data_IF_042461343028
#
_entry.id   IF_042461343028
#
_cell.length_a   1.000
_cell.length_b   1.000
_cell.length_c   1.000
_cell.angle_alpha   90.00
_cell.angle_beta   90.00
_cell.angle_gamma   90.00
#
_symmetry.space_group_name_H-M   'P 1'
#
loop_
_entity.id
_entity.type
_entity.pdbx_description
1 polymer ?
#
# COMPACT_ATOMS: atom_id res chain seq x y z
N UNK A 1 -21.66 20.23 -6.47
CA UNK A 1 -20.63 20.20 -7.52
C UNK A 1 -20.95 18.93 -9.37
N UNK A 2 -21.10 19.87 -9.86
CA UNK A 2 -21.93 19.13 -11.54
C UNK A 2 -20.65 18.33 -11.02
N UNK A 3 -21.40 16.92 -11.81
CA UNK A 3 -20.69 15.25 -12.07
C UNK A 3 -19.52 15.70 -12.94
N UNK A 4 -19.98 16.62 -13.99
CA UNK A 4 -18.87 17.53 -15.23
C UNK A 4 -17.64 17.66 -13.89
N UNK A 5 -17.47 19.06 -13.75
CA UNK A 5 -16.44 19.59 -12.93
C UNK A 5 -15.66 19.12 -12.28
N UNK A 6 -16.28 17.69 -11.32
CA UNK A 6 -16.11 17.30 -10.41
C UNK A 6 -14.69 16.25 -11.36
N UNK A 7 -15.29 15.29 -12.55
CA UNK A 7 -14.30 14.55 -13.10
C UNK A 7 -13.08 15.70 -13.46
N UNK A 8 -13.27 16.63 -14.22
CA UNK A 8 -12.16 17.86 -14.61
C UNK A 8 -11.09 17.83 -13.67
N UNK A 9 -11.57 18.28 -12.31
CA UNK A 9 -10.91 18.48 -11.39
C UNK A 9 -9.78 17.29 -10.76
N UNK A 10 -10.97 15.77 -10.98
CA UNK A 10 -10.42 14.63 -10.39
C UNK A 10 -8.95 14.62 -11.73
N UNK A 11 -9.06 14.45 -12.93
CA UNK A 11 -8.06 14.25 -13.73
C UNK A 11 -7.02 15.64 -13.71
N UNK A 12 -7.16 16.94 -13.23
CA UNK A 12 -5.97 17.07 -13.20
C UNK A 12 -5.26 17.14 -11.96
N UNK A 13 -5.80 16.23 -11.41
CA UNK A 13 -5.09 15.98 -10.02
C UNK A 13 -3.67 14.75 -10.30
N UNK A 14 -3.65 14.33 -11.38
CA UNK A 14 -2.96 13.20 -12.03
C UNK A 14 -1.55 13.88 -12.38
N UNK A 15 -1.66 15.01 -11.89
CA UNK A 15 -0.40 15.75 -12.97
C UNK A 15 0.64 15.49 -12.02
N UNK A 16 2.03 16.77 -12.19
CA UNK A 16 3.28 15.88 -11.95
C UNK A 16 3.35 16.21 -10.12
N UNK A 17 4.16 15.71 -9.77
CA UNK A 17 5.06 15.75 -8.00
C UNK A 17 3.73 14.43 -7.67
N UNK A 18 2.80 13.63 -8.16
CA UNK A 18 1.75 12.81 -7.69
C UNK A 18 2.90 11.72 -6.99
N UNK A 19 2.21 11.44 -6.06
CA UNK A 19 2.93 10.50 -4.63
C UNK A 19 1.77 9.41 -4.38
N UNK A 20 1.53 8.01 -4.78
CA UNK A 20 0.58 7.48 -4.63
C UNK A 20 0.44 6.80 -3.24
N UNK A 21 -0.06 6.83 -2.87
CA UNK A 21 -0.13 5.96 -1.46
C UNK A 21 -1.14 4.76 -0.92
N UNK A 22 -0.46 3.29 -1.15
CA UNK A 22 -1.63 1.86 -1.29
C UNK A 22 -1.86 1.88 0.22
N UNK A 23 -3.10 1.59 0.67
CA UNK A 23 -3.11 0.93 1.61
C UNK A 23 -4.00 -0.66 1.00
N UNK A 24 -4.57 -1.47 2.08
CA UNK A 24 -4.56 -2.88 2.36
C UNK A 24 -6.25 -2.84 1.16
N UNK A 25 -6.93 -2.06 1.03
CA UNK A 25 -8.14 -1.81 0.66
C UNK A 25 -7.80 -1.95 -0.66
N UNK A 26 -6.95 -1.65 -1.78
CA UNK A 26 -6.90 -1.85 -2.98
C UNK A 26 -6.64 -3.30 -3.29
N UNK A 27 -6.04 -3.96 -2.51
CA UNK A 27 -5.00 -5.48 -2.27
C UNK A 27 -6.30 -6.24 -2.19
N UNK A 28 -7.61 -5.74 -1.07
CA UNK A 28 -8.92 -6.34 -0.61
C UNK A 28 -10.09 -6.43 -1.99
N UNK A 29 -9.79 -4.99 -2.48
CA UNK A 29 -10.83 -5.46 -3.55
C UNK A 29 -9.99 -6.17 -4.88
N UNK A 30 -9.00 -6.99 -4.79
CA UNK A 30 -8.37 -7.76 -5.83
C UNK A 30 -8.59 -9.31 -4.98
N UNK A 31 -9.45 -9.24 -3.63
CA UNK A 31 -9.35 -10.56 -2.98
C UNK A 31 -8.30 -10.77 -1.90
N UNK A 32 -7.48 -9.93 -1.63
CA UNK A 32 -6.44 -10.66 -0.53
C UNK A 32 -7.55 -10.04 0.64
N UNK A 33 -7.37 -11.29 1.51
CA UNK A 33 -7.92 -11.05 2.75
C UNK A 33 -7.66 -9.62 3.50
N UNK A 34 -8.90 -8.69 4.39
CA UNK A 34 -8.62 -8.15 5.19
C UNK A 34 -7.85 -8.22 6.76
N UNK A 35 -8.43 -6.80 7.53
CA UNK A 35 -7.51 -7.32 8.73
C UNK A 35 -8.34 -8.09 9.76
N UNK A 36 -10.03 -7.59 9.68
CA UNK A 36 -10.82 -8.94 10.03
C UNK A 36 -10.59 -10.02 9.97
N UNK A 37 -10.77 -10.87 8.50
CA UNK A 37 -10.33 -12.08 7.78
C UNK A 37 -8.75 -12.68 8.30
N UNK A 38 -7.59 -11.51 8.58
CA UNK A 38 -6.58 -12.00 9.58
C UNK A 38 -6.60 -12.33 10.50
N UNK A 39 -7.57 -11.49 11.54
CA UNK A 39 -7.73 -11.65 12.89
C UNK A 39 -8.55 -13.19 13.09
N UNK A 40 -9.84 -13.31 12.65
CA UNK A 40 -10.06 -14.58 12.31
C UNK A 40 -9.42 -15.60 11.84
N UNK A 41 -8.75 -15.78 11.03
CA UNK A 41 -7.44 -16.69 10.84
C UNK A 41 -6.60 -16.94 11.76
N UNK A 42 -6.27 -16.13 12.16
CA UNK A 42 -5.23 -15.93 13.43
C UNK A 42 -5.86 -16.76 15.16
N UNK A 43 -6.86 -16.58 15.21
CA UNK A 43 -8.06 -17.07 16.15
C UNK A 43 -8.54 -18.70 16.20
N UNK A 44 -8.37 -18.55 14.60
CA UNK A 44 -8.74 -20.15 14.42
C UNK A 44 -7.17 -21.38 14.08
N UNK A 45 -6.15 -20.68 13.99
CA UNK A 45 -5.31 -21.49 13.18
C UNK A 45 -3.78 -21.06 14.18
N UNK A 46 -3.82 -20.41 14.89
CA UNK A 46 -2.61 -20.32 15.41
C UNK A 46 -2.55 -21.13 16.43
N UNK A 47 -3.40 -20.90 17.40
CA UNK A 47 -3.09 -21.88 18.81
C UNK A 47 -2.20 -23.14 18.99
N UNK A 48 -2.92 -23.93 17.49
CA UNK A 48 -1.83 -25.30 17.14
C UNK A 48 -0.86 -25.45 16.91
N UNK A 49 -0.26 -24.40 16.57
CA UNK A 49 1.52 -24.07 16.87
C UNK A 49 1.77 -23.20 17.77
N UNK A 50 1.36 -22.89 18.77
CA UNK A 50 1.95 -22.05 19.99
C UNK A 50 2.79 -22.60 21.12
N UNK A 51 3.86 -22.93 21.85
CA UNK A 51 4.25 -23.50 23.23
C UNK A 51 2.79 -23.22 24.48
N UNK A 52 3.29 -23.84 25.46
CA UNK A 52 1.91 -24.01 26.19
C UNK A 52 2.40 -22.22 26.89
N UNK A 53 3.14 -21.75 26.80
CA UNK A 53 3.91 -20.43 27.45
C UNK A 53 2.73 -19.23 26.69
N UNK A 54 3.31 -19.58 25.30
CA UNK A 54 2.45 -19.08 24.54
C UNK A 54 0.90 -19.16 24.26
N UNK A 55 0.37 -20.14 24.38
CA UNK A 55 -0.99 -20.53 24.36
C UNK A 55 -1.87 -19.74 25.63
N UNK A 56 -1.39 -19.52 26.47
CA UNK A 56 -1.63 -18.98 28.19
C UNK A 56 -1.79 -17.34 27.83
N UNK A 57 -0.48 -16.33 27.28
CA UNK A 57 -0.61 -15.32 26.51
C UNK A 57 -2.36 -14.93 25.81
N UNK A 58 -1.80 -16.05 24.45
CA UNK A 58 -2.58 -15.86 23.69
C UNK A 58 -4.54 -15.76 24.29
N UNK A 59 -4.28 -16.51 24.93
CA UNK A 59 -5.97 -16.50 25.58
C UNK A 59 -6.21 -15.33 26.43
N UNK A 60 -5.09 -14.78 26.56
CA UNK A 60 -5.35 -13.31 27.13
C UNK A 60 -5.55 -12.26 25.78
N UNK A 61 -4.84 -12.07 24.53
CA UNK A 61 -4.57 -11.53 23.44
C UNK A 61 -6.34 -11.72 22.91
N UNK A 62 -7.01 -13.02 22.77
CA UNK A 62 -8.17 -13.15 22.27
C UNK A 62 -9.54 -12.47 22.17
N UNK A 63 -9.76 -12.55 23.85
CA UNK A 63 -11.15 -11.38 23.43
C UNK A 63 -10.53 -10.17 23.07
N UNK A 64 -9.61 -9.52 23.27
CA UNK A 64 -9.31 -7.83 22.61
C UNK A 64 -9.64 -7.77 21.25
N UNK A 65 -8.66 -9.33 20.48
CA UNK A 65 -8.95 -8.85 18.91
C UNK A 65 -10.27 -8.65 18.74
N UNK A 66 -11.36 -9.80 19.34
CA UNK A 66 -12.68 -9.31 18.85
C UNK A 66 -13.68 -8.35 19.18
N UNK A 67 -13.02 -7.63 20.45
CA UNK A 67 -13.57 -6.48 20.80
C UNK A 67 -13.02 -4.90 20.55
N UNK A 68 -11.69 -4.94 20.36
CA UNK A 68 -10.97 -3.81 20.05
C UNK A 68 -9.99 -3.96 18.76
N UNK A 69 -9.87 -5.00 18.36
CA UNK A 69 -9.29 -5.45 16.92
C UNK A 69 -8.15 -6.15 17.45
N UNK A 70 -7.07 -6.69 16.38
CA UNK A 70 -6.26 -7.02 16.16
C UNK A 70 -5.30 -6.35 16.79
N UNK A 71 -5.08 -5.04 15.76
CA UNK A 71 -3.61 -4.14 16.13
C UNK A 71 -3.93 -3.52 17.51
N UNK A 72 -4.69 -3.18 18.16
CA UNK A 72 -5.32 -2.96 19.64
C UNK A 72 -5.16 -3.71 19.97
N UNK A 73 -5.83 -5.17 20.68
CA UNK A 73 -5.15 -5.78 21.22
C UNK A 73 -3.77 -6.79 21.32
N UNK A 74 -3.10 -6.65 20.43
CA UNK A 74 -1.47 -6.86 20.64
C UNK A 74 -0.51 -5.65 20.79
N UNK A 75 -1.09 -4.40 20.98
CA UNK A 75 -0.75 -3.43 21.41
C UNK A 75 -0.85 -2.99 23.06
N UNK A 76 -2.03 -4.04 23.97
CA UNK A 76 -2.31 -3.81 25.08
C UNK A 76 -2.14 -5.12 25.60
N UNK A 77 -1.78 -5.78 24.92
CA UNK A 77 -1.13 -6.82 25.19
C UNK A 77 0.39 -7.68 24.39
N UNK A 78 1.40 -7.42 24.80
CA UNK A 78 2.08 -7.30 23.87
C UNK A 78 2.86 -8.48 23.80
N UNK A 79 3.09 -9.35 21.97
CA UNK A 79 3.55 -10.94 22.46
C UNK A 79 5.10 -11.06 22.39
N UNK A 80 5.09 -12.29 23.02
CA UNK A 80 6.26 -12.65 23.56
C UNK A 80 7.24 -12.83 22.01
N UNK A 81 8.96 -13.02 21.61
CA UNK A 81 9.38 -13.00 21.08
C UNK A 81 8.95 -14.33 19.48
N UNK A 82 8.48 -15.07 20.35
CA UNK A 82 7.89 -16.73 19.67
C UNK A 82 6.35 -16.66 19.06
N UNK A 83 5.59 -15.97 20.02
CA UNK A 83 4.53 -15.88 19.50
C UNK A 83 4.22 -14.61 18.41
N UNK A 84 5.38 -13.65 18.53
CA UNK A 84 5.06 -12.63 17.65
C UNK A 84 6.04 -13.64 16.10
N UNK A 85 6.78 -14.61 15.97
CA UNK A 85 7.37 -15.00 14.95
C UNK A 85 6.05 -15.78 14.08
N UNK A 86 5.46 -16.52 15.38
CA UNK A 86 4.50 -17.13 14.52
C UNK A 86 3.00 -16.70 13.98
N UNK A 87 2.77 -15.34 15.16
CA UNK A 87 1.87 -14.41 14.43
C UNK A 87 2.19 -13.99 12.75
N UNK A 88 3.77 -13.64 12.54
CA UNK A 88 4.45 -13.07 11.31
C UNK A 88 4.21 -14.50 10.25
N UNK A 89 4.67 -15.75 10.37
CA UNK A 89 4.15 -16.82 9.36
C UNK A 89 2.94 -16.47 9.35
N UNK A 90 2.18 -16.73 10.15
CA UNK A 90 0.51 -17.27 9.84
C UNK A 90 -0.02 -15.71 9.07
N UNK A 91 0.64 -15.21 9.41
CA UNK A 91 0.26 -13.58 8.86
C UNK A 91 0.70 -13.77 7.13
N UNK A 92 2.02 -14.13 6.96
CA UNK A 92 2.46 -14.33 5.47
C UNK A 92 1.68 -15.34 4.55
N UNK A 93 1.31 -16.27 5.46
CA UNK A 93 1.20 -17.37 4.94
C UNK A 93 -0.08 -17.61 4.28
N UNK A 94 -1.03 -17.08 5.14
CA UNK A 94 -2.23 -16.56 4.71
C UNK A 94 -2.46 -15.81 3.52
N UNK A 95 -1.84 -14.60 3.51
CA UNK A 95 -1.88 -13.78 2.87
C UNK A 95 -0.94 -14.27 1.49
N UNK A 96 -0.31 -14.87 1.12
CA UNK A 96 0.36 -15.74 0.28
C UNK A 96 -0.17 -16.61 -0.59
N UNK A 97 -1.08 -17.33 0.15
CA UNK A 97 -2.12 -18.01 -0.69
C UNK A 97 -3.25 -17.23 -1.85
N UNK A 98 -3.67 -16.12 -1.21
CA UNK A 98 -4.72 -15.37 -2.03
C UNK A 98 -3.99 -14.63 -3.13
N UNK A 99 -2.87 -13.92 -2.26
CA UNK A 99 -2.16 -13.65 -3.44
C UNK A 99 -1.54 -14.53 -4.72
N UNK A 100 -1.10 -15.69 -4.71
CA UNK A 100 -0.81 -16.63 -5.27
C UNK A 100 -2.06 -17.01 -6.32
N UNK A 101 -3.50 -16.95 -6.10
CA UNK A 101 -4.54 -17.26 -6.65
C UNK A 101 -4.46 -15.98 -7.80
N UNK A 102 -4.05 -15.05 -7.29
CA UNK A 102 -4.62 -13.15 -8.24
C UNK A 102 -3.46 -13.65 -8.86
N UNK A 103 -2.21 -13.96 -8.78
CA UNK A 103 -0.70 -13.99 -9.40
C UNK A 103 -1.50 -14.77 -11.02
N UNK A 104 -1.91 -16.48 -10.31
CA UNK A 104 -1.74 -16.86 -11.45
C UNK A 104 -3.05 -16.58 -12.14
N UNK A 105 -4.30 -16.05 -11.91
CA UNK A 105 -5.14 -15.36 -12.70
C UNK A 105 -4.44 -14.29 -13.32
N UNK A 106 -4.20 -13.33 -13.12
CA UNK A 106 -3.61 -12.28 -13.93
C UNK A 106 -2.04 -13.13 -14.93
N UNK A 107 -1.29 -13.86 -14.51
CA UNK A 107 -0.71 -14.83 -15.68
C UNK A 107 -0.99 -15.38 -16.63
N UNK A 108 -2.45 -15.52 -16.42
CA UNK A 108 -3.07 -16.63 -17.14
C UNK A 108 -4.12 -15.56 -17.75
N UNK A 109 -3.97 -14.10 -17.96
CA UNK A 109 -4.59 -13.13 -18.60
C UNK A 109 -5.97 -13.24 -18.26
N UNK A 110 -6.57 -13.93 -16.95
CA UNK A 110 -8.15 -14.28 -16.74
C UNK A 110 -8.08 -12.92 -15.91
N UNK A 111 -7.34 -12.16 -15.48
CA UNK A 111 -7.21 -10.58 -14.57
C UNK A 111 -6.56 -9.68 -14.78
N UNK A 112 -7.06 -8.21 -15.05
CA UNK A 112 -6.53 -7.26 -14.96
C UNK A 112 -6.28 -6.34 -13.76
N UNK A 113 -5.35 -6.23 -13.29
CA UNK A 113 -5.41 -5.56 -11.37
C UNK A 113 -6.21 -4.02 -11.52
N UNK A 114 -6.75 -3.76 -10.59
CA UNK A 114 -7.10 -2.25 -11.24
C UNK A 114 -6.31 -0.71 -11.29
N UNK A 115 -5.08 -1.31 -10.14
CA UNK A 115 -4.02 -0.52 -10.64
C UNK A 115 -3.30 -0.48 -12.26
N UNK A 116 -3.37 -1.49 -12.61
CA UNK A 116 -2.23 -1.90 -14.08
C UNK A 116 -3.80 -0.82 -15.21
N UNK A 117 -4.88 -0.94 -14.65
CA UNK A 117 -5.35 0.16 -15.54
C UNK A 117 -5.47 2.01 -15.41
N UNK A 118 -4.70 1.86 -13.88
CA UNK A 118 -4.71 3.44 -13.92
C UNK A 118 -3.33 3.71 -14.07
N UNK A 119 -2.48 3.07 -14.30
CA UNK A 119 -1.18 3.31 -14.42
C UNK A 119 -0.48 4.26 -15.95
N UNK A 120 -1.64 3.79 -17.14
CA UNK A 120 -1.50 4.53 -18.26
C UNK A 120 -1.94 5.81 -18.16
N UNK A 121 -2.58 6.29 -17.33
CA UNK A 121 -3.26 7.74 -16.83
C UNK A 121 -2.16 8.75 -16.26
N UNK A 122 -1.12 8.04 -15.99
CA UNK A 122 -0.50 8.99 -14.79
C UNK A 122 1.11 9.35 -15.79
N UNK A 123 1.20 10.24 -14.99
CA UNK A 123 2.68 11.25 -15.35
C UNK A 123 3.47 9.75 -15.49
N UNK A 124 4.88 9.83 -15.90
CA UNK A 124 5.92 9.05 -16.15
C UNK A 124 7.56 9.71 -15.95
N UNK A 125 8.06 10.62 -15.03
CA UNK A 125 8.89 11.30 -14.36
C UNK A 125 10.16 10.27 -14.64
N UNK A 126 11.05 10.47 -15.63
CA UNK A 126 12.14 9.87 -15.26
C UNK A 126 13.00 9.85 -14.61
N UNK A 127 12.56 9.98 -13.03
CA UNK A 127 12.60 9.59 -11.75
C UNK A 127 11.99 8.39 -11.53
N UNK A 128 10.89 8.08 -11.95
CA UNK A 128 9.99 7.24 -11.55
C UNK A 128 8.91 7.58 -10.77
N UNK A 129 7.75 6.62 -10.95
CA UNK A 129 6.87 7.26 -10.28
C UNK A 129 6.09 6.87 -9.08
N UNK A 130 6.96 7.28 -8.17
CA UNK A 130 6.58 7.03 -6.40
C UNK A 130 5.29 6.49 -6.27
N UNK A 131 5.45 5.14 -5.31
CA UNK A 131 4.09 4.66 -5.20
C UNK A 131 4.48 3.94 -3.24
N UNK A 132 4.73 4.56 -2.28
CA UNK A 132 4.21 3.91 -0.75
C UNK A 132 3.16 3.13 -0.81
N UNK A 133 3.02 1.96 -0.43
CA UNK A 133 2.64 0.87 0.37
C UNK A 133 2.93 0.27 1.38
N UNK A 134 1.81 -0.04 2.21
CA UNK A 134 2.22 -0.65 3.83
C UNK A 134 1.27 -2.12 3.55
N UNK A 135 1.23 -2.62 2.29
CA UNK A 135 0.54 -3.88 2.19
C UNK A 135 2.10 -4.52 1.72
N UNK A 136 1.73 -6.08 2.25
CA UNK A 136 2.72 -7.18 2.06
C UNK A 136 2.67 -7.79 0.79
N UNK A 137 1.61 -7.89 0.21
CA UNK A 137 1.41 -8.52 -1.18
C UNK A 137 2.18 -7.69 -2.05
N UNK A 138 2.47 -8.44 -3.05
CA UNK A 138 3.30 -7.78 -4.59
C UNK A 138 1.99 -7.57 -5.77
N UNK A 139 1.07 -7.26 -5.49
CA UNK A 139 0.05 -6.69 -5.89
C UNK A 139 0.89 -5.09 -7.33
N UNK A 140 0.89 -4.49 -6.65
CA UNK A 140 1.45 -2.90 -6.86
C UNK A 140 2.79 -3.04 -7.68
N UNK A 141 3.38 -4.03 -7.64
CA UNK A 141 4.91 -4.49 -8.24
C UNK A 141 4.24 -4.99 -9.54
N UNK A 142 3.39 -5.86 -9.42
CA UNK A 142 2.89 -6.76 -10.29
C UNK A 142 1.71 -5.83 -11.67
N UNK A 143 1.06 -5.10 -11.11
CA UNK A 143 0.12 -3.98 -11.58
C UNK A 143 1.04 -3.37 -12.23
N UNK A 144 2.11 -2.53 -12.25
CA UNK A 144 2.70 -2.09 -13.23
C UNK A 144 4.05 -2.61 -14.05
N UNK A 145 4.28 -3.50 -13.51
CA UNK A 145 4.96 -4.60 -14.77
C UNK A 145 4.17 -4.76 -15.82
N UNK A 146 3.29 -5.21 -15.33
CA UNK A 146 1.51 -5.39 -16.59
C UNK A 146 1.54 -4.28 -17.38
N UNK A 147 1.39 -3.01 -16.44
CA UNK A 147 1.36 -1.77 -17.68
C UNK A 147 2.76 -1.19 -18.43
N UNK A 148 3.75 -2.30 -18.24
CA UNK A 148 4.86 -2.03 -19.01
C UNK A 148 5.71 -0.99 -18.29
N UNK A 149 5.68 -1.14 -17.04
CA UNK A 149 6.79 0.01 -16.17
C UNK A 149 7.60 -1.23 -15.60
N UNK A 150 8.63 -0.72 -15.64
CA UNK A 150 9.53 -1.24 -14.68
C UNK A 150 9.61 -0.94 -13.09
N UNK A 151 10.02 -1.66 -12.38
CA UNK A 151 9.51 -1.93 -11.07
C UNK A 151 11.24 -1.69 -10.42
N UNK A 152 11.07 -0.66 -9.65
CA UNK A 152 12.49 -0.22 -8.35
C UNK A 152 12.03 -0.54 -7.18
N UNK A 153 12.57 -1.83 -6.31
CA UNK A 153 11.97 -1.70 -4.94
C UNK A 153 13.07 -1.78 -3.95
N UNK A 154 14.56 -1.10 -4.56
CA UNK A 154 15.84 -1.18 -4.52
C UNK A 154 16.51 -2.40 -3.95
N UNK A 155 16.01 -3.81 -4.22
CA UNK A 155 16.77 -4.74 -5.12
C UNK A 155 17.09 -5.00 -5.83
N UNK A 156 18.61 -5.37 -5.80
CA UNK A 156 19.35 -5.66 -7.52
C UNK A 156 19.48 -7.28 -7.95
N UNK A 157 19.28 -8.12 -8.59
CA UNK A 157 19.51 -9.50 -8.99
C UNK A 157 18.36 -10.34 -9.18
N UNK A 158 18.41 -11.71 -9.86
CA UNK A 158 17.23 -12.37 -10.11
C UNK A 158 16.82 -12.98 -9.42
N UNK A 159 18.00 -13.99 -8.68
CA UNK A 159 17.55 -14.83 -8.08
C UNK A 159 17.16 -14.67 -6.17
N UNK A 160 18.30 -14.62 -5.16
CA UNK A 160 18.41 -13.71 -4.44
C UNK A 160 18.89 -12.34 -4.49
N UNK A 161 17.82 -11.35 -4.86
CA UNK A 161 18.28 -9.95 -5.13
C UNK A 161 18.61 -9.06 -3.59
N UNK A 162 19.90 -8.47 -3.80
CA UNK A 162 20.45 -7.57 -2.17
C UNK A 162 19.59 -6.73 -2.59
N UNK A 163 19.96 -6.01 -1.29
CA UNK A 163 19.32 -4.94 -1.05
C UNK A 163 20.23 -3.88 -1.59
N UNK A 164 20.31 -3.16 -2.73
CA UNK A 164 21.07 -2.20 -3.60
C UNK A 164 20.47 -0.97 -3.92
N UNK A 165 20.08 -0.01 -2.84
CA UNK A 165 19.25 0.98 -3.76
C UNK A 165 19.82 1.56 -5.08
N UNK A 166 21.20 2.19 -4.95
CA UNK A 166 21.97 2.57 -5.89
C UNK A 166 21.63 2.20 -7.36
N UNK A 167 22.15 0.46 -7.11
CA UNK A 167 22.41 -0.39 -8.01
C UNK A 167 20.84 -1.05 -8.89
N UNK A 168 19.98 -0.86 -7.89
CA UNK A 168 18.90 -1.28 -8.86
C UNK A 168 18.39 0.15 -9.15
N UNK A 169 18.22 0.78 -8.99
CA UNK A 169 18.44 2.57 -9.96
C UNK A 169 19.08 2.37 -10.95
N UNK A 170 20.47 2.53 -11.08
CA UNK A 170 20.99 2.21 -12.26
C UNK A 170 20.94 1.14 -13.04
N UNK A 171 19.98 0.21 -12.49
CA UNK A 171 19.95 -0.92 -13.58
C UNK A 171 18.83 -0.89 -14.61
N UNK A 172 17.78 0.49 -14.40
CA UNK A 172 17.21 0.93 -15.18
C UNK A 172 17.26 2.11 -16.62
N UNK A 173 19.11 2.71 -16.44
CA UNK A 173 19.56 3.11 -17.38
C UNK A 173 19.62 3.02 -18.31
N UNK A 174 19.56 3.47 -19.74
CA UNK A 174 19.09 2.95 -20.81
C UNK A 174 20.14 3.53 -21.87
N UNK A 175 20.11 5.09 -21.26
CA UNK A 175 21.40 5.86 -21.91
C UNK A 175 21.79 6.86 -21.26
N UNK A 176 23.08 7.04 -21.76
CA UNK A 176 23.79 8.46 -21.51
C UNK A 176 24.46 8.87 -22.48
N UNK A 177 23.83 10.64 -22.09
CA UNK A 177 24.17 11.48 -23.41
C UNK A 177 24.81 12.88 -22.56
N UNK A 178 25.95 13.20 -23.37
CA UNK A 178 26.63 14.53 -23.42
C UNK A 178 25.89 15.83 -23.45
N UNK A 179 25.77 16.30 -22.86
CA UNK A 179 24.81 17.84 -23.51
C UNK A 179 25.51 18.86 -22.92
N UNK A 180 26.61 19.68 -23.49
CA UNK A 180 27.47 20.70 -23.51
C UNK A 180 28.28 19.84 -22.26
N UNK A 181 28.32 20.48 -21.18
CA UNK A 181 29.26 19.81 -19.95
C UNK A 181 28.62 19.01 -19.09
N UNK A 182 27.25 18.68 -19.21
CA UNK A 182 26.58 18.21 -18.24
C UNK A 182 26.38 16.41 -18.56
N UNK A 183 26.24 15.51 -17.88
CA UNK A 183 26.17 14.22 -18.18
C UNK A 183 24.83 14.19 -18.07
N UNK A 184 23.69 13.89 -18.95
CA UNK A 184 22.12 13.19 -18.98
C UNK A 184 22.16 11.94 -19.18
N UNK A 185 21.44 11.19 -18.15
CA UNK A 185 21.27 9.93 -18.13
C UNK A 185 19.76 9.86 -18.28
N UNK A 186 19.30 8.87 -19.17
CA UNK A 186 17.92 8.32 -20.00
C UNK A 186 17.51 6.95 -18.95
N UNK A 187 16.43 7.03 -18.49
CA UNK A 187 15.90 5.65 -17.46
C UNK A 187 14.89 5.06 -18.60
N UNK A 188 14.41 3.63 -18.02
CA UNK A 188 13.43 3.63 -18.58
C UNK A 188 12.84 3.84 -17.95
N UNK A 189 10.92 3.73 -18.33
CA UNK A 189 9.86 4.37 -17.42
C UNK A 189 9.54 3.61 -16.29
N UNK A 190 9.50 3.88 -14.95
CA UNK A 190 9.62 2.69 -14.02
C UNK A 190 8.96 3.36 -12.83
N UNK A 191 8.10 2.84 -11.82
CA UNK A 191 7.42 2.93 -10.49
C UNK A 191 8.94 2.84 -9.59
N UNK A 192 8.87 3.54 -8.55
CA UNK A 192 9.48 3.46 -7.46
C UNK A 192 8.63 3.16 -6.17
N UNK A 193 8.65 1.42 -5.97
CA UNK A 193 7.83 0.88 -4.86
C UNK A 193 8.54 0.80 -3.81
N UNK A 194 7.91 1.26 -2.71
CA UNK A 194 8.64 1.84 -0.88
C UNK A 194 7.68 0.80 -0.24
N UNK A 195 8.09 0.25 0.40
CA UNK A 195 7.21 -0.74 1.64
C UNK A 195 7.75 -0.82 2.77
N UNK A 196 7.41 0.21 3.87
CA UNK A 196 7.82 0.14 4.96
C UNK A 196 7.90 -1.24 5.83
N UNK A 197 6.34 -1.82 5.50
CA UNK A 197 6.15 -2.92 6.78
C UNK A 197 6.32 -4.07 6.03
N UNK A 198 7.54 -4.00 4.59
CA UNK A 198 8.28 -5.87 4.16
C UNK A 198 7.64 -5.98 3.26
N UNK A 199 7.58 -7.17 2.66
CA UNK A 199 7.15 -7.97 1.21
C UNK A 199 6.71 -9.34 1.67
N UNK A 200 6.19 -10.33 0.81
CA UNK A 200 5.79 -11.41 1.21
C UNK A 200 7.05 -12.02 0.07
N UNK A 201 7.96 -11.31 -0.18
CA UNK A 201 8.96 -12.33 -1.16
C UNK A 201 10.13 -11.47 -0.57
N UNK A 202 10.43 -10.90 0.67
CA UNK A 202 11.36 -10.83 1.29
C UNK A 202 12.19 -11.56 2.38
N UNK A 203 13.22 -12.18 3.06
CA UNK A 203 13.94 -12.94 3.76
C UNK A 203 15.08 -12.77 3.76
N UNK A 204 15.79 -13.13 4.92
CA UNK A 204 17.28 -13.18 5.11
C UNK A 204 17.99 -14.66 4.73
N UNK A 205 19.15 -13.90 4.55
CA UNK A 205 20.07 -14.56 3.50
C UNK A 205 21.54 -14.32 4.28
N UNK A 206 22.31 -15.45 5.20
CA UNK A 206 23.23 -15.00 5.59
C UNK A 206 23.04 -13.69 6.37
N UNK A 207 22.28 -13.38 7.01
CA UNK A 207 22.13 -12.39 7.88
C UNK A 207 21.69 -10.90 6.91
N UNK A 208 21.37 -11.38 5.91
CA UNK A 208 21.61 -9.75 4.79
C UNK A 208 20.11 -10.16 4.50
N UNK A 209 19.32 -8.63 4.21
CA UNK A 209 17.86 -9.06 3.59
C UNK A 209 18.29 -9.12 2.08
N UNK A 210 17.56 -10.13 1.48
CA UNK A 210 17.26 -10.37 -0.06
C UNK A 210 15.82 -10.33 -0.28
N UNK A 211 15.49 -10.53 -1.50
CA UNK A 211 14.17 -10.28 -2.19
C UNK A 211 14.20 -11.79 -3.33
N UNK A 212 13.32 -12.80 -3.18
CA UNK A 212 13.41 -13.95 -3.50
C UNK A 212 11.50 -14.16 -4.04
N UNK A 213 11.08 -14.02 -4.98
CA UNK A 213 9.65 -14.04 -5.75
C UNK A 213 9.24 -15.65 -5.78
N UNK A 214 9.65 -16.72 -5.07
CA UNK A 214 9.77 -18.08 -4.57
C UNK A 214 9.09 -17.76 -3.35
N UNK A 215 8.24 -19.39 -3.23
CA UNK A 215 7.94 -19.23 -1.61
C UNK A 215 9.10 -20.39 -0.66
N UNK A 216 9.38 -19.97 -0.02
CA UNK A 216 10.17 -20.28 1.27
C UNK A 216 9.80 -21.02 2.39
N UNK A 217 9.73 -21.91 3.08
CA UNK A 217 9.96 -22.42 4.53
C UNK A 217 10.58 -21.35 5.59
N UNK A 218 10.74 -20.00 4.95
CA UNK A 218 11.66 -19.24 6.25
C UNK A 218 10.69 -17.77 6.42
N UNK A 219 11.25 -17.26 7.37
CA UNK A 219 10.42 -16.09 8.11
C UNK A 219 10.64 -14.96 7.25
N UNK A 220 9.27 -14.61 6.61
CA UNK A 220 9.20 -13.72 5.60
C UNK A 220 9.53 -12.19 6.30
N UNK A 221 10.33 -11.42 5.97
CA UNK A 221 10.28 -9.74 6.26
C UNK A 221 8.86 -9.13 6.31
N UNK A 222 8.03 -8.79 7.64
CA UNK A 222 6.87 -8.17 7.39
C UNK A 222 6.82 -7.91 8.62
N UNK A 223 6.52 -6.62 8.75
CA UNK A 223 5.78 -6.17 9.80
C UNK A 223 4.30 -6.09 10.47
N UNK A 224 3.61 -6.86 11.19
CA UNK A 224 2.34 -7.03 11.69
C UNK A 224 1.99 -5.95 12.29
N UNK A 225 1.07 -5.72 12.93
CA UNK A 225 0.38 -4.83 13.96
C UNK A 225 0.63 -5.44 15.07
N UNK A 226 0.77 -4.21 16.09
CA UNK A 226 1.37 -4.60 17.22
C UNK A 226 2.61 -3.33 18.05
N UNK A 227 2.87 -3.55 19.22
CA UNK A 227 4.16 -3.05 20.05
C UNK A 227 5.62 -3.32 19.28
N UNK A 228 5.48 -4.42 18.64
CA UNK A 228 6.83 -4.53 18.31
C UNK A 228 7.42 -4.22 16.84
N UNK A 229 6.19 -3.85 16.04
CA UNK A 229 5.93 -3.08 14.85
C UNK A 229 7.28 -1.59 14.95
N UNK A 230 7.46 -0.90 16.42
CA UNK A 230 8.00 -0.13 16.50
C UNK A 230 9.54 -0.07 16.89
N UNK A 231 10.13 -1.51 16.72
CA UNK A 231 11.06 -1.98 17.16
C UNK A 231 11.96 -2.53 15.81
N UNK A 232 10.95 -3.26 15.09
CA UNK A 232 11.79 -4.37 13.64
C UNK A 232 11.51 -3.09 12.69
N UNK A 233 10.61 -2.07 12.45
CA UNK A 233 10.91 -0.60 11.71
C UNK A 233 12.25 0.23 11.64
N UNK A 234 13.32 -0.39 12.76
CA UNK A 234 14.97 0.50 12.70
C UNK A 234 15.77 -0.64 11.76
N UNK A 235 15.19 -1.63 11.53
CA UNK A 235 16.03 -2.28 11.24
C UNK A 235 16.16 -2.32 9.61
N UNK A 236 17.28 -3.12 9.16
CA UNK A 236 17.05 -3.36 7.42
C UNK A 236 16.51 -4.01 7.15
N UNK A 237 15.92 -4.45 5.78
CA UNK A 237 15.47 -3.35 5.07
C UNK A 237 14.45 -2.32 4.88
N UNK A 238 13.64 -2.55 6.20
CA UNK A 238 12.50 -1.52 6.55
C UNK A 238 13.01 0.03 6.84
N UNK A 239 13.87 0.31 7.51
CA UNK A 239 14.19 1.65 7.97
C UNK A 239 14.88 2.10 6.10
N UNK A 240 15.17 1.58 5.10
CA UNK A 240 15.63 2.26 3.67
C UNK A 240 14.00 2.82 3.07
N UNK A 241 13.28 1.41 3.22
CA UNK A 241 12.32 1.53 2.43
C UNK A 241 11.35 2.53 2.96
N UNK A 242 11.02 2.94 4.48
CA UNK A 242 10.76 4.57 4.95
C UNK A 242 11.14 5.28 4.85
N UNK A 243 12.73 5.57 4.92
CA UNK A 243 13.43 6.86 4.99
C UNK A 243 13.05 7.34 3.48
N UNK A 244 12.80 6.60 1.95
CA UNK A 244 12.43 7.00 0.66
C UNK A 244 11.36 7.26 0.56
N UNK A 245 10.31 6.09 1.42
CA UNK A 245 8.73 6.71 1.25
C UNK A 245 8.47 8.40 1.92
N UNK A 246 9.16 8.19 2.81
CA UNK A 246 8.99 9.56 3.74
C UNK A 246 9.51 10.58 2.73
N UNK A 247 10.55 10.78 2.32
CA UNK A 247 11.30 11.33 0.96
C UNK A 247 10.75 11.52 0.03
N UNK A 248 9.57 10.96 -0.42
CA UNK A 248 8.43 10.75 -1.48
C UNK A 248 7.78 12.26 -0.93
N UNK A 249 7.19 11.49 0.28
CA UNK A 249 6.04 12.28 1.10
C UNK A 249 5.95 13.46 1.19
N UNK A 250 7.20 13.79 1.43
CA UNK A 250 7.99 15.45 1.72
C UNK A 250 7.58 16.18 0.59
N UNK A 251 8.23 15.81 -0.49
CA UNK A 251 8.71 16.69 -2.16
C UNK A 251 7.65 16.35 -2.42
N UNK A 252 6.58 15.43 -2.36
CA UNK A 252 5.08 15.70 -2.78
C UNK A 252 4.33 17.08 -3.26
N UNK A 253 3.96 16.67 -4.33
CA UNK A 253 3.12 18.05 -4.61
C UNK A 253 1.66 17.63 -4.74
N UNK A 254 1.36 16.30 -4.97
CA UNK A 254 -0.13 15.74 -5.26
C UNK A 254 -0.70 14.52 -4.02
N UNK A 255 -1.01 14.10 -3.61
CA UNK A 255 -1.17 12.71 -2.94
C UNK A 255 -2.56 11.87 -3.84
N UNK A 256 -2.30 11.18 -4.23
CA UNK A 256 -3.42 10.03 -4.72
C UNK A 256 -3.73 8.80 -3.57
N UNK A 257 -4.56 8.44 -2.77
CA UNK A 257 -4.67 7.87 -1.37
C UNK A 257 -6.01 7.23 -1.99
N UNK A 258 -5.53 5.58 -1.75
CA UNK A 258 -6.44 4.42 -2.29
C UNK A 258 -6.14 3.28 -1.62
N UNK A 259 -7.15 3.00 -0.84
CA UNK A 259 -7.36 2.00 0.29
C UNK A 259 -7.02 2.22 1.71
N UNK A 260 -6.18 3.35 1.76
CA UNK A 260 -5.33 3.25 3.18
C UNK A 260 -6.13 3.92 4.15
N UNK A 261 -6.22 3.45 5.37
CA UNK A 261 -6.92 4.02 6.69
C UNK A 261 -6.30 4.87 7.51
N UNK A 262 -5.49 5.10 7.27
CA UNK A 262 -4.69 6.32 8.23
C UNK A 262 -4.44 5.55 9.28
N UNK A 263 -4.23 4.42 9.57
CA UNK A 263 -4.03 3.68 10.90
C UNK A 263 -2.11 3.44 11.27
N UNK A 264 -1.26 4.37 10.21
CA UNK A 264 0.44 4.43 10.72
C UNK A 264 1.15 5.49 11.01
N UNK A 265 1.25 5.27 12.29
CA UNK A 265 1.77 6.53 12.75
C UNK A 265 2.88 6.86 12.14
N UNK A 266 3.73 5.72 11.88
CA UNK A 266 5.22 6.12 10.96
C UNK A 266 4.75 6.55 9.32
N UNK A 267 4.11 6.55 8.84
CA UNK A 267 3.46 7.18 7.63
C UNK A 267 3.08 8.44 8.02
N UNK A 268 2.18 8.57 8.59
CA UNK A 268 1.34 10.01 9.61
C UNK A 268 2.13 10.80 9.63
N UNK A 269 3.64 10.20 10.80
CA UNK A 269 4.52 11.70 10.75
C UNK A 269 4.66 12.60 9.51
N UNK A 270 4.68 12.10 8.51
CA UNK A 270 5.02 13.01 7.09
C UNK A 270 4.28 13.16 6.37
N UNK A 271 3.20 12.23 6.04
CA UNK A 271 1.62 12.00 5.42
C UNK A 271 0.90 13.15 6.11
N UNK A 272 0.06 13.14 7.18
CA UNK A 272 -0.39 14.13 8.09
C UNK A 272 -0.08 15.51 7.67
N UNK A 273 0.94 16.16 7.95
CA UNK A 273 1.37 17.42 8.10
C UNK A 273 1.30 17.63 6.84
N UNK A 274 2.18 17.07 5.57
CA UNK A 274 2.05 17.48 4.47
C UNK A 274 0.45 17.85 3.65
N UNK A 275 -0.40 16.76 4.24
CA UNK A 275 -1.42 17.52 3.60
C UNK A 275 -2.28 18.35 4.29
N UNK A 276 -2.12 18.73 5.60
CA UNK A 276 -2.57 19.73 6.33
C UNK A 276 -1.69 20.87 5.78
N UNK A 277 -0.75 21.37 5.49
CA UNK A 277 -0.06 22.28 4.86
C UNK A 277 -0.06 22.77 3.81
N UNK A 278 -1.46 21.56 2.88
CA UNK A 278 -2.09 22.08 1.35
C UNK A 278 -2.28 21.23 0.69
N UNK A 279 -1.25 20.32 0.58
CA UNK A 279 -0.78 19.37 -0.79
C UNK A 279 -2.19 19.14 -1.43
N UNK A 280 -2.58 18.42 -2.63
CA UNK A 280 -3.75 18.62 -3.03
C UNK A 280 -3.99 16.84 -2.74
N UNK A 281 -4.79 16.60 -2.51
CA UNK A 281 -5.18 15.40 -1.97
C UNK A 281 -6.14 14.33 -2.59
N UNK A 282 -6.69 13.32 -2.91
CA UNK A 282 -7.50 12.27 -3.53
C UNK A 282 -7.37 11.58 -2.76
N UNK A 283 -8.27 11.08 -1.91
CA UNK A 283 -8.79 9.94 -1.07
C UNK A 283 -9.67 9.13 -1.76
N UNK A 284 -9.76 7.56 -1.66
CA UNK A 284 -10.41 6.49 -2.80
C UNK A 284 -10.55 5.47 -1.65
N UNK A 285 -11.34 4.87 -0.84
CA UNK A 285 -11.42 3.97 -0.28
C UNK A 285 -13.03 3.35 0.36
N UNK A 286 -13.49 2.31 0.54
CA UNK A 286 -14.78 1.50 0.17
C UNK A 286 -15.44 2.23 1.55
N UNK A 287 -14.60 2.57 2.65
CA UNK A 287 -15.17 2.72 4.04
C UNK A 287 -14.26 4.33 4.42
N UNK A 288 -14.40 5.99 4.54
CA UNK A 288 -13.48 5.94 4.99
C UNK A 288 -13.37 6.19 6.85
N UNK A 289 -11.71 5.88 7.20
CA UNK A 289 -11.84 6.28 8.71
C UNK A 289 -12.07 7.33 9.10
N UNK A 290 -12.72 7.21 10.77
CA UNK A 290 -13.07 8.37 11.47
C UNK A 290 -11.73 9.37 10.99
N UNK A 291 -10.11 8.98 11.08
CA UNK A 291 -9.46 10.15 10.65
C UNK A 291 -9.53 10.42 9.56
N UNK A 292 -9.09 9.90 8.48
CA UNK A 292 -9.80 10.18 7.06
C UNK A 292 -10.71 11.04 6.37
N UNK A 293 -11.98 10.92 7.72
CA UNK A 293 -13.08 11.89 7.29
C UNK A 293 -12.99 12.84 7.88
N UNK A 294 -12.12 13.42 9.58
CA UNK A 294 -11.66 14.54 9.69
C UNK A 294 -10.64 15.05 9.00
N UNK A 295 -9.31 14.36 8.09
CA UNK A 295 -8.76 15.08 7.35
C UNK A 295 -9.69 15.62 5.93
N UNK A 296 -10.34 15.14 5.72
CA UNK A 296 -11.13 15.10 4.53
C UNK A 296 -12.06 16.58 4.74
N UNK A 297 -12.84 16.76 5.98
CA UNK A 297 -13.60 17.82 5.98
C UNK A 297 -12.63 19.04 6.67
N UNK A 298 -11.86 18.62 7.22
CA UNK A 298 -10.74 20.02 7.89
C UNK A 298 -10.01 20.77 7.00
N UNK A 299 -9.87 20.15 5.43
CA UNK A 299 -8.70 20.68 4.86
C UNK A 299 -9.61 20.56 3.66
N UNK A 300 -9.90 22.03 2.99
CA UNK A 300 -9.97 22.18 1.25
C UNK A 300 -9.47 21.71 0.29
N UNK A 301 -8.25 21.32 0.36
CA UNK A 301 -7.23 20.40 -0.62
C UNK A 301 -7.31 19.07 -0.81
N UNK A 302 -8.38 18.72 -0.24
CA UNK A 302 -8.90 17.15 -0.06
C UNK A 302 -10.10 17.08 -0.80
N UNK A 303 -9.99 16.30 -1.17
CA UNK A 303 -11.19 15.16 -1.75
C UNK A 303 -11.38 13.83 -1.54
N UNK A 304 -11.97 13.40 -0.71
CA UNK A 304 -12.37 12.29 -0.19
C UNK A 304 -13.61 11.45 -0.81
N UNK A 305 -13.97 10.14 -1.40
CA UNK A 305 -14.83 9.45 -1.72
C UNK A 305 -14.80 7.85 -1.30
N UNK A 306 -16.16 7.75 -0.82
CA UNK A 306 -16.69 6.29 -0.01
C UNK A 306 -17.89 5.67 -0.69
N UNK A 307 -17.59 4.32 -0.58
CA UNK A 307 -19.13 3.80 -1.05
C UNK A 307 -19.66 4.21 -0.07
N UNK A 308 -20.90 4.70 -0.59
CA UNK A 308 -22.49 4.74 -0.32
C UNK A 308 -23.86 4.36 -0.46
N UNK A 309 -24.88 3.96 0.19
CA UNK A 309 -25.99 3.65 0.12
C UNK A 309 -26.85 4.41 0.50
N UNK A 310 -28.02 5.37 -0.34
CA UNK A 310 -29.03 6.24 0.40
C UNK A 310 -29.74 5.76 -0.30
N UNK A 311 -31.50 5.65 0.21
CA UNK A 311 -32.79 5.04 0.43
C UNK A 311 -32.60 4.12 -1.22
N UNK A 312 -31.81 2.71 -0.60
CA UNK A 312 -31.34 1.67 -1.61
C UNK A 312 -31.02 1.96 -3.23
N UNK A 313 -30.46 3.48 -3.18
CA UNK A 313 -29.25 3.96 -4.25
C UNK A 313 -27.95 3.62 -3.86
N UNK A 314 -27.20 2.58 -4.82
CA UNK A 314 -25.87 2.91 -4.17
C UNK A 314 -25.28 3.75 -4.93
N UNK A 315 -24.17 4.28 -4.66
CA UNK A 315 -23.53 5.53 -5.14
C UNK A 315 -21.84 5.63 -4.49
N UNK A 316 -21.90 6.95 -4.82
CA UNK A 316 -20.50 7.26 -4.26
C UNK A 316 -20.80 8.74 -3.36
N UNK A 317 -20.29 8.53 -1.81
CA UNK A 317 -20.58 10.15 -1.22
C UNK A 317 -19.29 10.43 -0.91
N UNK A 318 -18.84 11.71 -1.83
CA UNK A 318 -17.38 12.64 -1.19
C UNK A 318 -17.66 13.83 -0.74
N UNK A 319 -16.42 13.97 -0.04
CA UNK A 319 -16.61 15.25 0.89
C UNK A 319 -15.90 16.34 0.33
N UNK A 320 -16.07 17.33 -0.68
CA UNK A 320 -15.35 18.45 -0.71
C UNK A 320 -15.48 19.44 0.05
N UNK A 321 -14.42 20.34 -0.04
CA UNK A 321 -14.62 21.55 0.30
C UNK A 321 -15.17 21.56 2.16
N UNK A 322 -14.88 20.32 2.59
CA UNK A 322 -15.65 20.28 3.87
C UNK A 322 -17.12 19.56 3.64
N UNK A 323 -17.77 20.30 2.62
CA UNK A 323 -19.20 19.26 2.12
C UNK A 323 -19.23 18.23 1.77
N UNK A 324 -19.90 17.32 2.44
CA UNK A 324 -20.29 16.09 1.95
C UNK A 324 -21.45 15.61 1.04
N UNK A 325 -21.25 15.30 -0.52
CA UNK A 325 -22.21 14.69 -1.23
C UNK A 325 -22.17 13.90 -1.81
N UNK A 326 -23.58 13.39 -1.82
CA UNK A 326 -23.91 11.77 -2.95
C UNK A 326 -24.06 11.80 -4.11
N UNK A 327 -23.70 11.41 -4.52
CA UNK A 327 -23.62 11.17 -6.38
C UNK A 327 -23.97 9.24 -6.77
N UNK A 328 -25.30 9.80 -6.74
CA UNK A 328 -25.84 7.77 -6.76
C UNK A 328 -25.36 7.09 -8.07
N UNK A 329 -25.56 6.44 -8.22
CA UNK A 329 -25.37 5.15 -9.25
C UNK A 329 -24.17 5.65 -9.91
N UNK A 330 -22.82 6.09 -9.05
CA UNK A 330 -21.39 6.39 -9.54
C UNK A 330 -20.53 4.92 -8.71
N UNK A 331 -19.35 4.60 -9.31
CA UNK A 331 -18.54 3.66 -8.41
C UNK A 331 -17.11 4.46 -8.37
N UNK A 332 -16.87 5.38 -8.08
CA UNK A 332 -15.58 6.34 -8.02
C UNK A 332 -14.51 6.19 -6.37
N UNK A 333 -15.59 5.65 -6.02
CA UNK A 333 -15.00 5.09 -4.79
C UNK A 333 -13.80 3.78 -4.82
N UNK A 334 -14.19 3.21 -5.84
CA UNK A 334 -13.34 1.58 -6.59
C UNK A 334 -12.47 2.45 -7.70
N UNK A 335 -11.00 2.18 -7.39
CA UNK A 335 -10.15 2.29 -8.61
C UNK A 335 -10.95 2.09 -10.06
N UNK A 336 -11.10 1.06 -9.72
CA UNK A 336 -11.58 0.98 -11.26
C UNK A 336 -13.12 1.54 -12.01
N UNK A 337 -13.74 1.52 -10.94
CA UNK A 337 -14.89 2.73 -11.21
C UNK A 337 -14.53 4.33 -11.88
N UNK A 338 -13.55 4.49 -11.00
CA UNK A 338 -12.70 5.82 -11.02
C UNK A 338 -11.89 6.08 -12.70
N UNK A 339 -11.20 4.73 -12.57
CA UNK A 339 -10.48 4.89 -14.41
C UNK A 339 -11.70 4.95 -15.14
N UNK A 340 -12.20 4.29 -15.30
CA UNK A 340 -13.56 3.86 -15.93
C UNK A 340 -14.76 5.06 -16.20
N UNK A 341 -14.75 5.96 -14.90
CA UNK A 341 -16.06 6.85 -14.77
C UNK A 341 -15.21 7.83 -15.16
N UNK A 342 -13.92 8.08 -14.60
CA UNK A 342 -13.12 10.11 -14.52
C UNK A 342 -12.28 10.19 -15.99
N UNK A 343 -11.56 8.84 -16.20
CA UNK A 343 -10.45 8.94 -16.77
C UNK A 343 -10.53 8.76 -18.23
N UNK A 344 -11.57 7.43 -18.58
CA UNK A 344 -11.82 7.11 -19.96
C UNK A 344 -12.86 8.19 -20.00
N UNK A 345 -12.34 8.43 -21.43
CA UNK A 345 -13.16 9.66 -22.45
C UNK A 345 -12.95 9.31 -23.47
#
# INVERSE_FOLDING_TARGET
MELSALKKQLQEHLGDGLVLIIGSGLSCAEGVPGMRELADHLINYLPSRLSSDDIRLWKKIHPHIKADGLEAALLKHAPTPTLEAAIVQSTGDFIAIAEANIISEVFNHKKTLRLTKLIPHLLSPDSGIPIVTTNYDRLAEIACEEAGLGVDTMFCGHFAARLEPQGSSWSFCRNVKLVGKNVRYKFASKVNIFKPHGSLDWYYREGNPVRYAGALPLPRLIITPGLNKFRSGYESPFDKHREKANDAIDKARRFFIIGYGFNDDHLETHLTPRIKSGVKTVILTFTLSQKARNIAINNKNVIAVEFCEEDGTKGARFIIDGAEIFYPSIDYWDLEGFVKGVLSV
#
